data_IF_800427262476
#
_entry.id   IF_800427262476
#
_cell.length_a   1.000
_cell.length_b   1.000
_cell.length_c   1.000
_cell.angle_alpha   90.00
_cell.angle_beta   90.00
_cell.angle_gamma   90.00
#
_symmetry.space_group_name_H-M   'P 1'
#
loop_
_entity.id
_entity.type
_entity.pdbx_description
1 polymer ?
#
# COMPACT_ATOMS: atom_id res chain seq x y z
N UNK A 1 -9.13 12.45 -12.72
CA UNK A 1 -9.24 12.62 -11.34
C UNK A 1 -10.85 12.59 -10.58
N UNK A 2 -11.64 13.79 -10.57
CA UNK A 2 -12.60 13.56 -10.40
C UNK A 2 -13.81 12.65 -10.55
N UNK A 3 -13.59 11.58 -11.99
CA UNK A 3 -14.26 10.41 -11.84
C UNK A 3 -13.86 8.76 -11.46
N UNK A 4 -12.54 8.93 -10.72
CA UNK A 4 -12.23 8.36 -9.60
C UNK A 4 -12.48 8.05 -8.59
N UNK A 5 -12.28 9.05 -7.45
CA UNK A 5 -12.59 9.95 -6.39
C UNK A 5 -14.35 9.79 -6.36
N UNK A 6 -15.66 10.07 -7.36
CA UNK A 6 -16.99 9.81 -7.32
C UNK A 6 -17.12 8.12 -7.06
N UNK A 7 -16.45 7.07 -8.12
CA UNK A 7 -16.23 5.77 -7.97
C UNK A 7 -15.88 5.12 -6.91
N UNK A 8 -15.14 5.93 -5.85
CA UNK A 8 -14.68 5.20 -4.37
C UNK A 8 -15.49 6.29 -3.97
N UNK A 9 -16.05 7.06 -3.75
CA UNK A 9 -17.43 7.42 -3.10
C UNK A 9 -18.56 6.46 -3.06
N UNK A 10 -19.49 6.05 -3.80
CA UNK A 10 -20.14 4.74 -4.13
C UNK A 10 -19.51 3.62 -3.75
N UNK A 11 -18.49 3.18 -3.88
CA UNK A 11 -17.87 2.14 -3.23
C UNK A 11 -17.88 1.92 -1.70
N UNK A 12 -17.62 3.12 -1.18
CA UNK A 12 -17.63 3.34 0.26
C UNK A 12 -19.10 3.26 0.68
N UNK A 13 -20.22 3.94 0.09
CA UNK A 13 -21.36 3.60 0.48
C UNK A 13 -22.53 2.24 0.15
N UNK A 14 -21.68 1.60 -0.76
CA UNK A 14 -22.39 0.31 -1.05
C UNK A 14 -21.41 -0.41 -0.04
N UNK A 15 -20.08 -0.33 0.74
CA UNK A 15 -19.66 -1.13 1.71
C UNK A 15 -20.11 -0.77 3.14
N UNK A 16 -20.79 0.18 3.36
CA UNK A 16 -21.32 0.82 4.82
C UNK A 16 -22.94 0.48 4.15
N UNK A 17 -23.08 -0.15 3.78
CA UNK A 17 -25.02 -0.32 3.43
C UNK A 17 -24.79 -2.31 3.75
N UNK A 18 -23.49 -2.27 3.39
CA UNK A 18 -23.28 -4.25 3.62
C UNK A 18 -22.83 -3.93 5.21
N UNK A 19 -22.11 -2.89 5.66
CA UNK A 19 -21.65 -3.14 7.00
C UNK A 19 -23.15 -2.88 8.22
N UNK A 20 -24.07 -2.28 7.46
CA UNK A 20 -25.53 -1.65 8.22
C UNK A 20 -25.17 -0.61 9.08
N UNK A 21 -24.03 0.37 8.31
CA UNK A 21 -23.84 1.93 8.70
C UNK A 21 -24.46 2.75 8.09
N UNK A 22 -24.57 4.04 8.89
CA UNK A 22 -25.37 4.86 8.51
C UNK A 22 -25.37 5.86 7.40
N UNK A 23 -25.32 6.49 6.58
CA UNK A 23 -25.38 6.90 5.07
C UNK A 23 -24.70 8.24 5.43
N UNK A 24 -25.07 8.91 6.68
CA UNK A 24 -25.25 10.15 6.82
C UNK A 24 -23.81 10.09 7.57
N UNK A 25 -23.05 9.08 8.36
CA UNK A 25 -22.00 9.13 9.09
C UNK A 25 -20.99 9.57 7.66
N UNK A 26 -21.11 7.71 6.92
CA UNK A 26 -20.15 8.38 6.17
C UNK A 26 -20.18 9.64 5.32
N UNK A 27 -21.15 9.79 4.39
CA UNK A 27 -21.00 11.20 4.20
C UNK A 27 -20.48 12.56 4.92
N UNK A 28 -20.88 12.48 5.90
CA UNK A 28 -20.11 13.36 7.03
C UNK A 28 -18.72 13.18 7.21
N UNK A 29 -18.08 12.34 7.08
CA UNK A 29 -17.09 11.63 7.15
C UNK A 29 -16.05 11.69 6.00
N UNK A 30 -16.53 11.61 4.71
CA UNK A 30 -16.39 12.34 3.52
C UNK A 30 -15.82 14.29 3.74
N UNK A 31 -16.93 14.56 4.37
CA UNK A 31 -16.71 16.03 4.03
C UNK A 31 -15.93 16.36 4.94
N UNK A 32 -15.29 15.97 6.19
CA UNK A 32 -14.66 15.94 7.28
C UNK A 32 -13.38 15.51 7.11
N UNK A 33 -13.00 14.49 5.67
CA UNK A 33 -11.98 14.57 5.37
C UNK A 33 -11.25 15.00 4.41
N UNK A 34 -12.35 15.68 3.54
CA UNK A 34 -11.89 16.71 2.47
C UNK A 34 -11.79 17.89 2.82
N UNK A 35 -12.38 18.61 4.10
CA UNK A 35 -11.99 19.86 4.28
C UNK A 35 -10.95 19.76 5.13
N UNK A 36 -10.22 18.74 5.72
CA UNK A 36 -8.79 18.11 6.68
C UNK A 36 -8.02 18.30 6.19
N UNK A 37 -8.24 17.66 4.72
CA UNK A 37 -7.39 17.26 3.34
C UNK A 37 -7.21 18.79 2.96
N UNK A 38 -7.69 19.22 2.47
CA UNK A 38 -8.11 20.51 1.82
C UNK A 38 -7.12 22.15 2.48
N UNK A 39 -7.06 21.50 3.74
CA UNK A 39 -6.31 22.89 4.56
C UNK A 39 -4.87 22.22 4.88
N UNK A 40 -4.71 20.65 5.39
CA UNK A 40 -3.53 20.18 5.76
C UNK A 40 -2.29 20.03 4.61
N UNK A 41 -2.97 19.40 3.23
CA UNK A 41 -2.03 19.22 1.83
C UNK A 41 -1.16 20.48 1.93
N UNK A 42 -2.24 21.60 1.27
CA UNK A 42 -1.70 22.98 0.80
C UNK A 42 -0.53 23.17 1.50
N UNK A 43 -0.65 22.97 3.36
CA UNK A 43 -0.27 23.76 4.13
C UNK A 43 1.35 22.90 4.87
N UNK A 44 1.27 21.34 4.64
CA UNK A 44 2.52 21.18 4.52
C UNK A 44 3.62 21.09 2.95
N UNK A 45 2.85 21.38 1.80
CA UNK A 45 3.17 21.78 0.64
C UNK A 45 4.22 22.80 0.82
N UNK A 46 3.58 24.06 1.19
CA UNK A 46 4.02 25.51 1.77
C UNK A 46 4.99 24.98 2.89
N UNK A 47 4.79 24.16 3.67
CA UNK A 47 6.25 24.45 4.39
C UNK A 47 7.51 23.72 3.72
N UNK A 48 7.15 23.20 2.66
CA UNK A 48 8.21 21.91 1.86
C UNK A 48 8.79 23.16 1.07
N UNK A 49 8.28 23.94 0.13
CA UNK A 49 8.35 24.68 -0.01
C UNK A 49 9.54 26.15 -0.53
N UNK A 50 8.93 26.53 1.45
CA UNK A 50 9.59 27.29 2.08
C UNK A 50 10.65 26.94 3.04
N UNK A 51 11.02 25.72 3.14
CA UNK A 51 12.28 25.10 4.22
C UNK A 51 12.82 24.29 3.29
N UNK A 52 12.16 23.07 2.29
CA UNK A 52 12.92 21.37 1.86
C UNK A 52 13.41 22.05 0.28
N UNK A 53 12.84 23.40 -0.37
CA UNK A 53 13.73 23.63 -1.60
C UNK A 53 14.63 24.29 -1.69
N UNK A 54 14.82 24.78 -0.47
CA UNK A 54 16.59 25.21 -0.28
C UNK A 54 17.55 24.56 0.12
N UNK A 55 17.26 23.26 0.37
CA UNK A 55 18.30 22.26 1.07
C UNK A 55 17.86 21.47 0.00
N UNK A 56 17.33 20.96 -0.97
CA UNK A 56 17.00 19.81 -2.05
C UNK A 56 16.28 20.47 -3.01
N UNK A 57 16.75 20.76 -4.34
CA UNK A 57 15.73 21.29 -5.46
C UNK A 57 15.29 19.77 -6.15
N UNK A 58 13.71 19.66 -5.94
CA UNK A 58 12.88 18.62 -6.81
C UNK A 58 13.49 18.27 -8.33
N UNK A 59 13.89 17.25 -8.69
CA UNK A 59 14.42 16.84 -10.08
C UNK A 59 15.58 16.35 -9.95
N UNK A 60 16.32 16.44 -9.56
CA UNK A 60 17.75 15.70 -9.59
C UNK A 60 17.97 14.91 -9.57
N UNK A 61 18.51 14.00 -10.07
CA UNK A 61 18.61 12.03 -10.16
C UNK A 61 18.78 11.46 -8.87
N UNK A 62 19.00 12.20 -7.82
CA UNK A 62 19.17 12.11 -6.54
C UNK A 62 18.06 12.91 -5.10
N UNK A 63 17.53 12.92 -5.47
CA UNK A 63 16.37 13.87 -3.97
C UNK A 63 16.60 13.23 -2.93
N UNK A 64 16.76 14.15 -2.49
CA UNK A 64 16.76 14.05 -1.03
C UNK A 64 15.72 13.04 -0.38
N UNK A 65 14.74 14.09 -1.28
CA UNK A 65 12.91 13.88 -0.92
C UNK A 65 12.76 12.76 -1.78
N UNK A 66 12.40 12.07 -2.30
CA UNK A 66 12.39 11.04 -3.45
C UNK A 66 10.87 11.13 -3.26
N UNK A 67 10.08 11.30 -4.58
CA UNK A 67 8.97 11.74 -5.35
C UNK A 67 8.57 9.62 -5.43
N UNK A 68 8.09 9.40 -4.64
CA UNK A 68 7.97 7.60 -5.32
C UNK A 68 6.33 7.28 -6.42
N UNK A 69 5.47 8.20 -5.62
CA UNK A 69 3.78 8.28 -6.64
C UNK A 69 4.29 9.60 -7.79
N UNK A 70 4.93 10.09 -8.21
CA UNK A 70 4.99 10.99 -9.63
C UNK A 70 5.80 9.56 -10.23
N UNK A 71 6.52 8.71 -10.09
CA UNK A 71 7.72 7.84 -11.09
C UNK A 71 6.34 6.64 -11.34
N UNK A 72 5.24 6.11 -10.44
CA UNK A 72 4.21 5.55 -10.64
C UNK A 72 3.35 5.85 -11.41
N UNK A 73 2.71 7.77 -11.51
CA UNK A 73 1.70 7.94 -12.11
C UNK A 73 2.43 7.90 -13.55
N UNK A 74 3.33 8.28 -13.76
CA UNK A 74 4.45 8.08 -14.87
C UNK A 74 4.65 7.27 -15.60
N UNK A 75 4.20 6.17 -14.64
CA UNK A 75 4.62 4.48 -15.44
C UNK A 75 2.95 4.01 -16.09
N UNK A 76 2.01 4.93 -15.40
CA UNK A 76 0.49 4.54 -15.76
C UNK A 76 -0.03 5.10 -16.84
N UNK A 77 0.99 6.53 -16.82
CA UNK A 77 0.70 7.42 -18.09
C UNK A 77 1.19 6.74 -19.42
N UNK A 78 2.26 6.38 -18.98
CA UNK A 78 3.00 5.70 -20.20
C UNK A 78 2.27 4.43 -20.94
N UNK A 79 1.78 3.97 -19.86
CA UNK A 79 0.93 2.36 -20.45
C UNK A 79 -0.69 3.34 -20.79
N UNK A 80 -0.72 3.69 -20.15
CA UNK A 80 -2.12 4.44 -21.11
C UNK A 80 -2.10 5.16 -22.33
N UNK A 81 -1.05 5.52 -22.90
CA UNK A 81 -1.36 6.12 -24.12
C UNK A 81 -0.28 5.45 -24.61
N UNK A 82 0.67 4.75 -24.84
CA UNK A 82 0.73 3.55 -25.42
C UNK A 82 -0.06 2.17 -25.83
N UNK A 83 -1.33 2.29 -25.18
CA UNK A 83 -1.98 1.62 -25.47
C UNK A 83 -1.84 0.15 -24.72
N UNK A 84 -2.16 -0.45 -25.89
CA UNK A 84 -1.93 -2.45 -25.36
C UNK A 84 -1.10 -3.24 -26.25
N UNK A 85 -0.03 -2.21 -26.88
CA UNK A 85 1.01 -2.21 -27.14
C UNK A 85 2.28 -1.76 -26.48
N UNK A 86 2.37 -1.46 -25.69
CA UNK A 86 2.97 -1.04 -24.66
C UNK A 86 3.43 -2.30 -22.92
N UNK A 87 1.57 -2.96 -23.20
CA UNK A 87 2.10 -3.67 -22.10
C UNK A 87 2.94 -5.17 -22.24
N UNK A 88 3.52 -5.63 -21.33
CA UNK A 88 4.11 -6.68 -21.26
C UNK A 88 3.41 -7.93 -21.82
N UNK A 89 4.95 -8.39 -22.66
CA UNK A 89 4.53 -9.54 -23.71
C UNK A 89 3.40 -10.74 -22.87
N UNK A 90 2.49 -11.12 -23.16
CA UNK A 90 1.51 -12.22 -22.53
C UNK A 90 0.63 -11.68 -21.65
N UNK A 91 0.78 -10.17 -20.70
CA UNK A 91 -0.03 -9.94 -19.83
C UNK A 91 -1.37 -9.99 -20.07
N UNK A 92 -2.10 -10.14 -21.20
CA UNK A 92 -3.20 -10.78 -21.18
C UNK A 92 -3.66 -11.68 -21.18
N UNK A 93 -3.10 -12.37 -21.84
CA UNK A 93 -3.45 -13.95 -21.62
C UNK A 93 -3.20 -14.22 -19.76
N UNK A 94 -1.71 -13.67 -19.27
CA UNK A 94 -2.01 -14.30 -17.78
C UNK A 94 -3.36 -13.30 -17.15
N UNK A 95 -3.46 -12.32 -17.45
CA UNK A 95 -5.09 -11.90 -16.78
C UNK A 95 -5.78 -12.42 -16.86
N UNK A 96 -6.35 -12.88 -18.80
CA UNK A 96 -7.03 -13.35 -18.60
C UNK A 96 -7.46 -15.47 -17.49
N UNK A 97 -6.35 -15.65 -17.75
CA UNK A 97 -6.50 -16.92 -16.75
C UNK A 97 -6.27 -17.09 -15.29
N UNK A 98 -5.35 -15.73 -14.79
CA UNK A 98 -6.18 -15.20 -13.38
C UNK A 98 -7.23 -14.70 -13.29
N UNK A 99 -7.99 -14.01 -14.35
CA UNK A 99 -9.62 -13.95 -13.82
C UNK A 99 -10.75 -15.04 -13.80
N UNK A 100 -10.33 -15.88 -14.50
CA UNK A 100 -10.80 -17.36 -14.84
C UNK A 100 -10.84 -18.08 -13.56
N UNK A 101 -9.28 -18.23 -13.17
CA UNK A 101 -9.15 -18.65 -11.68
C UNK A 101 -9.64 -18.25 -10.77
N UNK A 102 -9.89 -16.80 -10.87
CA UNK A 102 -10.46 -16.05 -9.13
C UNK A 102 -11.62 -16.21 -9.61
N UNK A 103 -12.42 -15.94 -10.85
CA UNK A 103 -13.79 -16.23 -10.87
C UNK A 103 -14.36 -17.66 -9.83
N UNK A 104 -13.50 -18.80 -10.49
CA UNK A 104 -14.19 -20.23 -10.52
C UNK A 104 -13.59 -19.89 -8.77
N UNK A 105 -12.69 -19.84 -7.95
CA UNK A 105 -12.68 -19.72 -6.62
C UNK A 105 -13.46 -19.34 -5.88
N UNK A 106 -13.92 -17.60 -6.45
CA UNK A 106 -14.70 -16.58 -5.50
C UNK A 106 -16.31 -16.88 -5.94
N UNK A 107 -16.82 -18.02 -6.77
CA UNK A 107 -18.00 -18.91 -7.26
C UNK A 107 -17.72 -19.80 -6.39
N UNK A 108 -17.22 -20.59 -6.33
CA UNK A 108 -16.92 -21.54 -5.45
C UNK A 108 -17.60 -21.44 -3.82
N UNK A 109 -16.49 -20.37 -3.79
CA UNK A 109 -16.55 -20.09 -2.37
C UNK A 109 -17.84 -19.26 -1.92
N UNK A 110 -18.93 -18.26 -2.37
CA UNK A 110 -19.92 -18.15 -2.44
C UNK A 110 -21.04 -19.21 -2.71
N UNK A 111 -20.87 -19.99 -3.55
CA UNK A 111 -22.01 -21.19 -3.16
C UNK A 111 -21.56 -21.92 -2.19
N UNK A 112 -20.34 -22.51 -1.88
CA UNK A 112 -20.25 -23.24 -0.34
C UNK A 112 -20.80 -22.46 0.71
N UNK A 113 -21.01 -20.93 1.07
CA UNK A 113 -21.26 -20.11 1.87
C UNK A 113 -22.89 -19.80 1.79
N UNK A 114 -23.53 -20.14 0.39
CA UNK A 114 -25.03 -19.70 0.55
C UNK A 114 -25.60 -21.88 1.27
N UNK A 115 -24.86 -22.63 0.68
CA UNK A 115 -25.27 -23.90 1.04
C UNK A 115 -25.01 -24.28 2.38
N UNK A 116 -24.01 -23.86 2.90
CA UNK A 116 -23.55 -23.97 4.46
C UNK A 116 -22.66 -25.23 4.54
N UNK A 117 -21.67 -25.34 3.48
CA UNK A 117 -20.64 -26.10 3.47
C UNK A 117 -19.53 -26.27 4.48
N UNK A 118 -19.22 -26.99 5.27
CA UNK A 118 -18.02 -27.33 6.14
C UNK A 118 -16.40 -26.45 5.06
N UNK A 119 -16.44 -26.57 4.14
CA UNK A 119 -15.55 -26.73 3.14
C UNK A 119 -15.22 -24.97 2.87
N UNK A 120 -16.20 -23.96 3.03
CA UNK A 120 -16.26 -22.58 3.48
C UNK A 120 -14.82 -22.09 4.18
N UNK A 121 -14.20 -22.86 4.98
CA UNK A 121 -13.27 -22.31 6.15
C UNK A 121 -11.97 -22.45 5.40
N UNK A 122 -11.87 -23.44 4.24
CA UNK A 122 -10.90 -23.87 3.45
C UNK A 122 -10.35 -23.12 2.00
N UNK A 123 -11.62 -22.27 1.90
CA UNK A 123 -11.49 -21.44 0.34
C UNK A 123 -10.91 -20.38 0.95
N UNK A 124 -9.39 -19.90 0.14
CA UNK A 124 -9.26 -18.53 0.62
C UNK A 124 -9.86 -17.64 -0.23
N UNK A 125 -10.06 -16.29 0.01
CA UNK A 125 -10.02 -15.23 -0.45
C UNK A 125 -9.39 -14.58 -1.68
N UNK A 126 -9.55 -14.65 -3.09
CA UNK A 126 -8.59 -14.39 -3.70
C UNK A 126 -8.14 -13.17 -4.06
N UNK A 127 -9.28 -12.66 -3.56
CA UNK A 127 -9.01 -10.92 -3.48
C UNK A 127 -8.16 -10.42 -2.51
N UNK A 128 -8.09 -10.95 -0.96
CA UNK A 128 -7.82 -10.83 -0.39
C UNK A 128 -6.16 -11.28 -0.43
N UNK A 129 -6.33 -11.77 -1.06
CA UNK A 129 -4.47 -12.62 -1.71
C UNK A 129 -4.18 -11.41 -2.91
N UNK A 130 -5.11 -10.87 -3.68
CA UNK A 130 -4.81 -10.17 -4.59
C UNK A 130 -3.79 -8.49 -4.27
N UNK A 131 -4.12 -8.09 -3.05
CA UNK A 131 -4.00 -7.07 -2.35
C UNK A 131 -2.61 -6.68 -2.04
N UNK A 132 -1.82 -7.11 -1.36
CA UNK A 132 -0.35 -7.61 -1.25
C UNK A 132 0.37 -7.55 -2.47
N UNK A 133 -0.41 -8.11 -3.20
CA UNK A 133 0.46 -7.83 -5.02
C UNK A 133 0.43 -7.34 -5.21
N UNK A 134 -0.49 -5.85 -5.64
CA UNK A 134 -0.70 -4.78 -5.78
C UNK A 134 0.14 -3.51 -5.34
N UNK A 135 -0.29 -3.47 -3.78
CA UNK A 135 0.23 -2.15 -2.47
C UNK A 135 2.04 -2.77 -2.53
N UNK A 136 2.24 -4.03 -2.41
CA UNK A 136 3.77 -4.70 -1.83
C UNK A 136 3.60 -5.21 -0.32
N UNK A 137 4.37 -6.04 0.10
CA UNK A 137 4.45 -6.58 1.42
C UNK A 137 4.57 -6.41 2.73
N UNK A 138 4.20 -4.94 2.73
CA UNK A 138 3.93 -4.14 3.98
C UNK A 138 2.38 -4.30 3.84
N UNK A 139 1.56 -4.66 3.20
CA UNK A 139 0.00 -4.56 3.36
C UNK A 139 -0.18 -6.48 3.93
N UNK A 140 0.81 -7.42 3.30
CA UNK A 140 0.51 -8.69 4.03
C UNK A 140 1.01 -8.79 5.43
N UNK A 141 1.59 -7.94 6.17
CA UNK A 141 2.46 -7.60 7.28
C UNK A 141 1.39 -7.00 8.29
N UNK A 142 0.58 -6.23 7.67
CA UNK A 142 -0.75 -5.42 8.83
C UNK A 142 -1.50 -6.46 8.31
N UNK A 143 -2.07 -6.88 7.65
CA UNK A 143 -3.25 -8.24 7.82
C UNK A 143 -3.09 -9.40 8.61
N UNK A 144 -1.66 -9.65 8.80
CA UNK A 144 -1.19 -10.93 9.61
C UNK A 144 -1.39 -9.92 10.69
N UNK A 145 -0.67 -8.75 11.22
CA UNK A 145 -0.99 -8.35 12.35
C UNK A 145 -1.89 -8.00 12.96
N UNK A 146 -3.04 -7.39 11.96
CA UNK A 146 -4.56 -7.10 12.79
C UNK A 146 -5.03 -8.55 13.03
N UNK A 147 -4.41 -9.83 12.01
CA UNK A 147 -5.39 -11.18 12.37
C UNK A 147 -4.95 -11.49 13.83
N UNK A 148 -3.84 -11.38 14.14
CA UNK A 148 -3.45 -11.93 15.44
C UNK A 148 -4.12 -10.82 16.47
N UNK A 149 -4.16 -9.49 16.25
CA UNK A 149 -4.74 -8.31 17.05
C UNK A 149 -6.22 -8.76 17.75
N UNK A 150 -6.64 -9.40 16.16
CA UNK A 150 -8.17 -10.05 16.63
C UNK A 150 -8.19 -11.58 17.40
N UNK A 151 -7.33 -12.16 16.74
CA UNK A 151 -7.63 -13.38 17.37
C UNK A 151 -7.02 -12.81 20.12
N UNK A 152 -6.22 -12.29 20.14
CA UNK A 152 -5.81 -12.06 21.12
C UNK A 152 -7.27 -10.83 21.82
N UNK A 153 -7.94 -10.29 21.07
CA UNK A 153 -8.95 -9.44 21.55
C UNK A 153 -10.03 -10.53 21.63
N UNK A 154 -10.36 -11.28 20.60
CA UNK A 154 -12.06 -12.50 20.69
C UNK A 154 -11.40 -13.35 21.95
N UNK A 155 -10.06 -13.31 22.50
CA UNK A 155 -9.83 -14.33 23.24
C UNK A 155 -10.19 -13.60 24.63
N UNK A 156 -10.50 -12.14 24.66
CA UNK A 156 -10.42 -11.40 26.46
C UNK A 156 -11.89 -11.02 25.98
N UNK A 157 -12.41 -10.26 25.10
CA UNK A 157 -13.82 -10.19 24.78
C UNK A 157 -14.70 -10.12 23.56
N UNK A 158 -15.04 -10.81 23.14
CA UNK A 158 -15.66 -11.04 21.81
C UNK A 158 -16.74 -10.57 21.39
N UNK A 159 -17.18 -9.68 22.22
CA UNK A 159 -18.46 -8.81 21.95
C UNK A 159 -18.23 -7.61 21.33
N UNK A 160 -16.92 -6.69 22.04
CA UNK A 160 -16.16 -5.78 21.58
C UNK A 160 -15.36 -5.94 20.30
N UNK A 161 -14.88 -7.29 20.54
CA UNK A 161 -13.69 -8.00 18.98
C UNK A 161 -14.88 -7.01 17.64
N UNK A 162 -15.48 -7.76 17.37
CA UNK A 162 -16.39 -7.51 16.13
C UNK A 162 -16.70 -6.45 15.67
N UNK A 163 -16.85 -5.32 16.95
CA UNK A 163 -17.04 -3.92 16.07
C UNK A 163 -15.59 -3.22 16.04
N UNK A 164 -14.44 -3.45 17.00
CA UNK A 164 -13.48 -2.73 16.81
C UNK A 164 -12.11 -3.47 15.95
N UNK A 165 -12.93 -4.77 15.83
CA UNK A 165 -11.59 -5.29 14.57
C UNK A 165 -11.49 -4.82 13.04
N UNK A 166 -12.74 -4.20 12.56
CA UNK A 166 -13.23 -3.57 11.71
C UNK A 166 -12.66 -1.57 11.35
N UNK A 167 -12.65 -1.38 12.44
CA UNK A 167 -12.25 -0.20 12.69
C UNK A 167 -10.73 0.12 12.88
N UNK A 168 -9.95 -0.74 13.43
CA UNK A 168 -8.43 -1.35 14.01
C UNK A 168 -7.73 -1.74 12.46
N UNK A 169 -8.72 -2.90 11.45
CA UNK A 169 -8.32 -3.46 10.50
C UNK A 169 -8.06 -2.69 9.32
N UNK A 170 -9.22 -1.57 9.13
CA UNK A 170 -8.99 -0.52 8.54
C UNK A 170 -8.28 0.30 8.45
N UNK A 171 -7.88 1.02 9.91
CA UNK A 171 -6.65 1.75 10.37
C UNK A 171 -5.65 1.46 10.03
N UNK A 172 -4.96 0.64 10.50
CA UNK A 172 -3.86 -0.52 9.95
C UNK A 172 -3.46 -0.70 8.70
N UNK A 173 -4.15 -1.35 7.82
CA UNK A 173 -4.14 -0.94 6.19
C UNK A 173 -4.44 -0.14 5.53
N UNK A 174 -5.42 1.24 6.07
CA UNK A 174 -5.05 2.38 5.46
C UNK A 174 -4.19 3.47 5.98
N UNK A 175 -3.34 2.91 7.08
CA UNK A 175 -2.39 4.12 7.34
C UNK A 175 -1.24 3.91 7.26
N UNK A 176 -0.71 2.60 6.65
CA UNK A 176 0.75 2.69 6.41
C UNK A 176 1.45 2.87 7.70
N UNK A 177 0.67 3.10 8.98
CA UNK A 177 0.89 3.95 9.54
C UNK A 177 2.01 3.73 10.68
N UNK A 178 2.33 1.94 10.75
CA UNK A 178 2.93 1.26 11.84
C UNK A 178 4.38 1.52 11.27
N UNK A 179 5.03 1.68 9.88
CA UNK A 179 5.89 1.77 9.11
C UNK A 179 5.78 3.60 8.95
N UNK A 180 4.90 4.34 8.46
CA UNK A 180 5.68 6.12 8.15
C UNK A 180 5.54 6.29 9.30
N UNK A 181 4.84 5.89 10.59
CA UNK A 181 5.21 6.77 12.09
C UNK A 181 6.50 6.65 12.71
N UNK A 182 7.24 5.44 12.45
CA UNK A 182 8.87 5.06 13.36
C UNK A 182 9.89 5.67 11.59
N UNK A 183 9.01 5.68 10.86
CA UNK A 183 10.03 6.38 9.43
C UNK A 183 10.41 7.82 9.97
N UNK A 184 9.02 8.49 9.91
CA UNK A 184 8.90 9.94 10.09
C UNK A 184 9.46 10.53 11.61
N UNK A 185 9.53 9.59 12.49
CA UNK A 185 10.33 9.70 13.90
C UNK A 185 11.60 9.51 13.42
N UNK A 186 12.41 8.40 13.07
CA UNK A 186 13.37 8.32 12.75
C UNK A 186 14.31 9.53 11.86
N UNK A 187 13.83 10.20 11.13
CA UNK A 187 13.50 11.09 10.20
C UNK A 187 13.91 12.46 11.01
N UNK A 188 12.92 12.38 12.21
CA UNK A 188 13.43 13.36 12.84
C UNK A 188 14.33 13.77 13.67
N UNK A 189 14.73 12.54 14.28
CA UNK A 189 15.68 12.41 15.18
C UNK A 189 16.87 12.27 14.24
N UNK A 190 17.07 12.37 12.97
CA UNK A 190 18.47 12.29 11.69
C UNK A 190 19.05 11.33 12.55
N UNK A 191 18.42 9.88 12.71
CA UNK A 191 19.16 8.69 12.89
C UNK A 191 19.24 8.25 11.53
N UNK A 192 20.62 7.98 11.39
CA UNK A 192 21.00 7.24 9.80
C UNK A 192 20.84 5.88 10.00
N UNK A 193 20.61 5.38 8.78
CA UNK A 193 20.17 4.05 8.92
C UNK A 193 21.19 3.18 9.36
N UNK A 194 21.51 2.15 10.46
CA UNK A 194 22.50 1.36 10.42
C UNK A 194 22.98 0.54 9.68
N UNK A 195 22.25 0.02 8.58
CA UNK A 195 22.40 -0.84 7.81
C UNK A 195 21.76 0.03 5.99
N UNK A 196 22.87 0.27 5.21
CA UNK A 196 22.70 0.75 3.95
C UNK A 196 22.53 -0.47 3.31
N UNK A 197 21.59 -1.31 2.75
CA UNK A 197 21.17 -2.48 1.85
C UNK A 197 21.20 -1.62 0.35
N UNK A 198 22.19 -1.99 -0.94
CA UNK A 198 21.91 -1.68 -1.90
C UNK A 198 21.79 -2.65 -2.78
N UNK A 199 20.09 -3.22 -3.47
CA UNK A 199 19.90 -4.03 -4.06
C UNK A 199 20.54 -3.89 -5.64
N UNK A 200 21.47 -4.83 -6.19
CA UNK A 200 22.29 -4.71 -7.46
C UNK A 200 21.46 -5.41 -8.10
N UNK A 201 20.88 -4.83 -9.57
CA UNK A 201 20.67 -6.23 -10.49
C UNK A 201 21.75 -7.18 -10.79
N UNK A 202 21.81 -8.42 -10.79
CA UNK A 202 22.53 -9.23 -11.07
C UNK A 202 23.25 -9.21 -11.98
N UNK A 203 24.38 -9.49 -11.76
CA UNK A 203 25.81 -9.04 -12.95
C UNK A 203 27.06 -7.86 -12.50
N UNK A 204 27.42 -7.53 -14.32
CA UNK A 204 28.51 -6.36 -14.34
C UNK A 204 28.52 -5.55 -12.83
N UNK A 205 27.51 -4.89 -12.48
CA UNK A 205 27.18 -4.14 -11.60
C UNK A 205 27.60 -4.63 -10.43
N UNK A 206 27.43 -6.06 -9.81
CA UNK A 206 27.79 -6.21 -8.88
C UNK A 206 29.37 -6.17 -8.05
N UNK A 207 29.95 -6.60 -9.69
CA UNK A 207 31.33 -7.31 -9.52
C UNK A 207 32.42 -5.52 -9.36
N UNK A 208 31.74 -4.44 -10.06
CA UNK A 208 32.46 -3.13 -9.89
C UNK A 208 31.88 -2.38 -8.70
N UNK A 209 30.71 -2.66 -7.98
CA UNK A 209 30.52 -2.87 -6.56
C UNK A 209 31.49 -3.12 -5.60
N UNK A 210 31.59 -4.32 -5.41
CA UNK A 210 32.74 -5.38 -4.74
C UNK A 210 34.11 -4.71 -5.36
N UNK A 211 34.76 -4.30 -6.72
CA UNK A 211 35.79 -4.30 -6.78
C UNK A 211 35.86 -2.49 -5.95
N UNK A 212 35.17 -1.99 -5.96
CA UNK A 212 34.76 -0.56 -5.57
C UNK A 212 35.08 -0.46 -3.80
N UNK A 213 34.53 -1.41 -3.17
CA UNK A 213 34.19 -1.56 -1.45
C UNK A 213 35.36 -2.84 -1.52
N UNK A 214 36.33 -3.75 -2.29
CA UNK A 214 37.71 -3.94 -1.74
C UNK A 214 39.11 -3.13 -1.74
N UNK A 215 39.00 -1.91 -2.75
CA UNK A 215 39.79 -0.79 -2.88
C UNK A 215 39.49 0.54 -1.37
N UNK A 216 38.39 0.36 -1.08
CA UNK A 216 38.02 1.48 0.11
C UNK A 216 39.07 0.57 1.45
N UNK A 217 38.89 -1.00 1.42
CA UNK A 217 39.25 -1.54 2.52
C UNK A 217 40.97 -1.62 2.59
N UNK A 218 41.67 -1.32 1.60
CA UNK A 218 42.84 -1.15 1.52
C UNK A 218 43.75 0.73 1.71
N UNK A 219 42.88 1.21 1.73
CA UNK A 219 42.78 2.72 1.76
C UNK A 219 43.10 2.86 3.60
N UNK A 220 42.64 2.33 4.11
CA UNK A 220 42.00 2.39 5.46
C UNK A 220 43.30 1.89 6.50
N UNK A 221 44.33 0.73 5.98
CA UNK A 221 45.43 0.31 6.69
C UNK A 221 46.82 1.40 6.12
N UNK A 222 47.03 2.52 5.94
CA UNK A 222 48.30 3.08 6.28
C UNK A 222 48.03 4.61 6.71
#
# INVERSE_FOLDING_TARGET
MSLNISSQAVQDHKTAYMTLTSPRAVFAGHVYGIVIGSIINPLIYAFFDLKAKKTAPIGTPKPEFPAPYAQVYRAIALLGMGGVKELPKHCITFSFITFLITLSIETLRLVSQRKDWKVQFYIPCMTAIALPFLSGPTFAVDMALGTILRLIWTKVHRQSAELFSAAVAAGLVSGDGIWYLPSALLGLFKVEPPICMRFLPSGKEVQIADAFLNNLGTQGMT
#
